data_IF_925735031287
#
_entry.id   IF_925735031287
#
_cell.length_a   1.000
_cell.length_b   1.000
_cell.length_c   1.000
_cell.angle_alpha   90.00
_cell.angle_beta   90.00
_cell.angle_gamma   90.00
#
_symmetry.space_group_name_H-M   'P 1'
#
loop_
_entity.id
_entity.type
_entity.pdbx_description
1 polymer ?
#
# COMPACT_ATOMS: atom_id res chain seq x y z
N UNK A 1 -4.99 -39.51 6.67
CA UNK A 1 -5.52 -37.89 6.70
C UNK A 1 -7.20 -38.70 7.21
N UNK A 2 -7.54 -39.09 8.60
CA UNK A 2 -8.50 -39.45 9.01
C UNK A 2 -8.79 -38.75 10.93
N UNK A 3 -8.07 -38.25 11.16
CA UNK A 3 -8.31 -37.58 12.85
C UNK A 3 -9.21 -36.45 12.77
N UNK A 4 -9.49 -36.09 11.49
CA UNK A 4 -10.81 -35.01 12.12
C UNK A 4 -11.90 -35.29 11.62
N UNK A 5 -13.06 -36.13 11.94
CA UNK A 5 -14.28 -36.50 11.86
C UNK A 5 -15.12 -37.02 13.20
N UNK A 6 -14.11 -36.75 14.09
CA UNK A 6 -14.65 -36.70 15.65
C UNK A 6 -14.17 -35.55 16.31
N UNK A 7 -14.27 -34.59 16.00
CA UNK A 7 -14.45 -33.02 16.76
C UNK A 7 -15.83 -32.87 16.20
N UNK A 8 -16.50 -32.95 17.26
CA UNK A 8 -18.24 -32.30 17.75
C UNK A 8 -18.70 -30.48 17.05
N UNK A 9 -18.70 -30.57 16.12
CA UNK A 9 -18.47 -28.91 15.73
C UNK A 9 -19.20 -27.94 16.95
N UNK A 10 -20.01 -28.49 17.72
CA UNK A 10 -21.00 -28.07 18.60
C UNK A 10 -19.98 -27.18 20.11
N UNK A 11 -19.59 -28.06 20.27
CA UNK A 11 -18.27 -27.39 21.40
C UNK A 11 -17.37 -26.43 20.91
N UNK A 12 -16.85 -26.69 19.25
CA UNK A 12 -16.01 -25.58 19.31
C UNK A 12 -16.80 -24.28 19.29
N UNK A 13 -18.01 -24.75 18.41
CA UNK A 13 -18.59 -23.42 17.81
C UNK A 13 -19.00 -22.44 19.13
N UNK A 14 -19.48 -23.28 20.21
CA UNK A 14 -19.56 -22.80 21.62
C UNK A 14 -18.79 -22.00 22.42
N UNK A 15 -17.38 -22.22 22.65
CA UNK A 15 -15.99 -22.06 22.59
C UNK A 15 -16.13 -20.25 22.00
N UNK A 16 -15.79 -20.32 20.73
CA UNK A 16 -16.01 -19.55 19.63
C UNK A 16 -17.27 -18.18 20.00
N UNK A 17 -18.05 -18.62 20.11
CA UNK A 17 -19.00 -17.40 20.42
C UNK A 17 -18.73 -16.84 21.63
N UNK A 18 -18.23 -17.77 22.65
CA UNK A 18 -18.09 -17.39 23.95
C UNK A 18 -16.89 -16.55 24.09
N UNK A 19 -16.11 -16.80 23.45
CA UNK A 19 -15.05 -16.07 23.11
C UNK A 19 -15.13 -14.55 22.42
N UNK A 20 -16.02 -14.45 21.69
CA UNK A 20 -16.34 -13.61 20.72
C UNK A 20 -17.37 -12.16 21.95
N UNK A 21 -17.94 -13.46 23.04
CA UNK A 21 -18.77 -12.43 23.87
C UNK A 21 -17.89 -11.71 25.02
N UNK A 22 -16.63 -12.26 25.50
CA UNK A 22 -15.97 -11.89 26.50
C UNK A 22 -15.13 -10.84 25.65
N UNK A 23 -14.85 -10.60 24.87
CA UNK A 23 -14.06 -9.57 23.86
C UNK A 23 -15.15 -8.20 23.66
N UNK A 24 -16.29 -8.52 23.56
CA UNK A 24 -17.13 -7.44 23.50
C UNK A 24 -17.78 -6.85 24.43
N UNK A 25 -17.54 -7.59 26.09
CA UNK A 25 -17.50 -6.91 27.18
C UNK A 25 -16.36 -6.60 27.65
N UNK A 26 -15.57 -6.55 27.40
CA UNK A 26 -14.04 -6.45 27.57
C UNK A 26 -13.62 -5.03 26.93
N UNK A 27 -14.40 -4.81 25.38
CA UNK A 27 -14.65 -3.59 25.00
C UNK A 27 -15.34 -2.96 25.55
N UNK A 28 -16.69 -3.54 26.15
CA UNK A 28 -17.54 -2.24 26.61
C UNK A 28 -16.99 -1.44 28.02
N UNK A 29 -16.08 -2.33 28.72
CA UNK A 29 -15.32 -1.96 29.71
C UNK A 29 -14.43 -1.39 29.89
N UNK A 30 -13.56 -1.12 28.70
CA UNK A 30 -12.33 -0.58 28.68
C UNK A 30 -12.19 1.06 27.80
N UNK A 31 -13.46 0.57 26.91
CA UNK A 31 -13.92 1.84 26.09
C UNK A 31 -15.60 2.34 26.49
N UNK A 32 -15.95 2.86 27.54
CA UNK A 32 -17.09 3.20 28.10
C UNK A 32 -17.48 4.33 26.72
N UNK A 33 -17.56 3.99 25.80
CA UNK A 33 -17.45 4.94 24.71
C UNK A 33 -19.20 4.70 23.43
N UNK A 34 -19.76 3.99 23.71
CA UNK A 34 -20.57 3.90 22.98
C UNK A 34 -22.34 4.70 23.98
N UNK A 35 -22.68 5.17 24.27
CA UNK A 35 -23.66 6.39 24.38
C UNK A 35 -23.64 7.36 24.99
N UNK A 36 -24.22 8.53 24.47
CA UNK A 36 -23.95 9.85 24.85
C UNK A 36 -23.04 10.32 25.54
N UNK A 37 -21.87 11.35 25.14
CA UNK A 37 -21.36 12.42 25.23
C UNK A 37 -21.22 13.64 24.59
N UNK A 38 -22.06 14.90 24.89
CA UNK A 38 -21.55 15.59 24.05
C UNK A 38 -20.73 16.55 24.52
N UNK A 39 -19.64 16.33 24.23
CA UNK A 39 -18.13 17.49 25.15
C UNK A 39 -18.05 18.45 23.78
N UNK A 40 -18.20 19.98 24.45
CA UNK A 40 -18.61 20.74 23.12
C UNK A 40 -16.35 21.74 22.95
N UNK A 41 -15.28 20.85 23.63
CA UNK A 41 -14.33 21.37 23.51
C UNK A 41 -13.26 20.14 22.95
N UNK A 42 -13.33 19.69 21.99
CA UNK A 42 -11.53 19.33 21.64
C UNK A 42 -11.29 20.25 20.66
N UNK A 43 -9.72 20.80 20.58
CA UNK A 43 -9.02 21.20 19.55
C UNK A 43 -8.75 20.66 18.54
N UNK A 44 -9.17 20.17 17.75
CA UNK A 44 -8.68 19.19 16.49
C UNK A 44 -9.39 20.33 15.60
N UNK A 45 -8.42 20.99 14.82
CA UNK A 45 -8.78 21.78 13.65
C UNK A 45 -9.73 21.15 12.39
N UNK A 46 -11.04 21.58 11.79
CA UNK A 46 -11.17 20.59 11.25
C UNK A 46 -10.77 20.47 9.62
N UNK A 47 -10.60 19.31 8.99
CA UNK A 47 -10.40 19.49 7.03
C UNK A 47 -10.86 20.53 6.89
N UNK A 48 -11.79 20.94 7.10
CA UNK A 48 -12.20 22.36 6.82
C UNK A 48 -11.39 23.59 6.40
N UNK A 49 -11.05 23.75 7.55
CA UNK A 49 -10.31 24.78 7.78
C UNK A 49 -8.75 24.93 7.50
N UNK A 50 -8.19 23.67 7.30
CA UNK A 50 -7.21 23.55 6.81
C UNK A 50 -6.98 23.74 5.00
N UNK A 51 -7.84 23.26 4.43
CA UNK A 51 -7.72 23.32 2.92
C UNK A 51 -8.53 24.72 2.78
N UNK A 52 -9.05 25.54 2.99
CA UNK A 52 -10.08 26.47 2.51
C UNK A 52 -9.94 27.69 3.14
N UNK A 53 -8.87 27.89 4.32
CA UNK A 53 -8.37 29.19 4.66
C UNK A 53 -9.80 30.12 5.08
N UNK A 54 -10.78 29.29 5.63
CA UNK A 54 -12.19 30.11 5.59
C UNK A 54 -11.80 30.88 6.83
N UNK A 55 -11.79 32.41 7.32
CA UNK A 55 -11.85 33.20 8.40
C UNK A 55 -13.07 32.90 9.07
N UNK A 56 -12.81 32.29 10.53
CA UNK A 56 -14.17 32.27 11.61
C UNK A 56 -13.52 33.02 12.71
N UNK A 57 -13.30 33.71 13.70
CA UNK A 57 -13.11 33.27 14.81
C UNK A 57 -11.72 34.10 15.36
N UNK A 58 -11.03 35.28 15.04
CA UNK A 58 -10.64 36.09 15.84
C UNK A 58 -10.29 37.60 16.06
N UNK A 59 -10.91 38.34 16.94
CA UNK A 59 -10.98 39.61 16.73
C UNK A 59 -10.51 40.31 15.63
N UNK A 60 -11.98 41.17 15.48
CA UNK A 60 -11.78 42.00 14.23
C UNK A 60 -11.28 43.68 14.81
N UNK A 61 -10.29 43.93 14.18
CA UNK A 61 -10.03 45.55 14.39
C UNK A 61 -10.79 46.30 13.12
N UNK A 62 -11.76 47.03 13.29
CA UNK A 62 -12.77 47.85 12.55
C UNK A 62 -12.39 49.11 11.23
N UNK A 63 -11.10 48.40 10.76
CA UNK A 63 -10.23 49.67 10.26
C UNK A 63 -9.94 49.30 8.93
N UNK A 64 -9.76 47.97 8.32
CA UNK A 64 -9.82 47.37 6.92
C UNK A 64 -10.83 46.94 6.19
N UNK A 65 -11.82 47.31 6.18
CA UNK A 65 -13.25 47.35 4.94
C UNK A 65 -13.62 48.97 4.83
N UNK A 66 -12.75 49.21 4.03
CA UNK A 66 -12.82 50.20 3.06
C UNK A 66 -12.03 50.41 1.88
N UNK A 67 -11.89 49.94 0.94
CA UNK A 67 -11.11 50.66 -0.15
C UNK A 67 -11.27 51.57 -1.06
N UNK A 68 -10.56 52.62 -0.37
CA UNK A 68 -10.88 54.22 -0.63
C UNK A 68 -9.28 54.09 -1.36
N UNK A 69 -8.98 54.27 -2.73
CA UNK A 69 -7.65 54.82 -3.45
C UNK A 69 -7.58 55.67 -3.28
N UNK A 70 -6.81 56.24 -2.71
CA UNK A 70 -6.48 57.72 -2.75
C UNK A 70 -5.54 58.31 -4.19
N UNK A 71 -6.33 59.63 -4.62
CA UNK A 71 -5.45 60.30 -5.79
C UNK A 71 -4.38 60.68 -5.35
N UNK A 72 -3.06 61.00 -5.85
CA UNK A 72 -2.27 61.67 -5.71
C UNK A 72 -1.38 62.07 -8.00
N UNK A 73 -1.35 63.34 -8.07
CA UNK A 73 -0.67 63.58 -9.32
C UNK A 73 0.74 63.89 -9.37
N UNK A 74 0.65 63.88 -10.44
CA UNK A 74 1.99 64.48 -11.52
C UNK A 74 3.43 64.19 -11.20
N UNK A 75 4.07 64.16 -12.48
CA UNK A 75 4.28 64.92 -13.58
C UNK A 75 5.78 64.38 -14.48
N UNK A 76 5.80 64.80 -16.02
CA UNK A 76 6.23 64.09 -17.18
C UNK A 76 7.93 64.05 -17.04
N UNK A 77 8.56 63.16 -18.38
CA UNK A 77 8.31 63.80 -19.31
C UNK A 77 8.80 62.46 -20.60
N UNK A 78 8.32 63.47 -21.70
CA UNK A 78 8.36 62.78 -22.90
C UNK A 78 9.91 62.19 -23.53
N UNK A 79 9.99 61.74 -24.84
CA UNK A 79 10.10 61.88 -25.98
C UNK A 79 9.67 61.32 -26.75
N UNK A 80 8.14 61.67 -27.79
CA UNK A 80 8.37 61.53 -29.42
C UNK A 80 8.64 60.39 -30.26
N UNK A 81 7.18 59.69 -30.98
CA UNK A 81 7.16 59.39 -32.08
C UNK A 81 5.86 59.20 -32.66
N UNK A 82 6.13 59.81 -33.85
CA UNK A 82 4.77 60.32 -34.73
C UNK A 82 3.91 58.97 -35.15
N UNK A 83 2.34 59.65 -35.28
CA UNK A 83 1.43 58.81 -35.92
C UNK A 83 1.01 58.39 -37.29
N UNK A 84 1.06 57.22 -37.78
CA UNK A 84 0.54 57.03 -39.34
C UNK A 84 -0.87 57.14 -39.19
N UNK A 85 -1.33 58.04 -39.65
CA UNK A 85 -2.83 58.13 -40.50
C UNK A 85 -3.50 57.04 -40.36
N UNK A 86 -4.79 57.24 -39.73
CA UNK A 86 -6.14 56.25 -39.98
C UNK A 86 -6.65 56.95 -41.28
N UNK A 87 -6.68 55.96 -42.36
CA UNK A 87 -7.19 55.88 -43.53
C UNK A 87 -8.29 55.15 -42.96
N UNK A 88 -9.47 56.31 -43.17
CA UNK A 88 -11.08 55.67 -43.21
C UNK A 88 -11.11 55.50 -44.51
N UNK A 89 -11.87 54.73 -44.93
CA UNK A 89 -12.95 54.46 -46.33
C UNK A 89 -14.07 54.79 -45.67
N UNK A 90 -14.14 56.02 -46.61
CA UNK A 90 -15.61 56.58 -46.11
C UNK A 90 -16.42 55.12 -47.03
N UNK A 91 -17.97 55.48 -46.64
CA UNK A 91 -18.88 54.79 -47.35
C UNK A 91 -18.95 53.52 -47.56
N UNK A 92 -19.54 52.67 -46.98
CA UNK A 92 -20.81 52.48 -46.90
C UNK A 92 -21.30 52.36 -45.24
N UNK A 93 -21.97 53.18 -44.50
CA UNK A 93 -23.03 52.71 -43.42
C UNK A 93 -23.90 51.51 -43.91
N UNK A 94 -23.49 50.64 -43.85
CA UNK A 94 -24.16 49.35 -43.83
C UNK A 94 -24.78 49.49 -42.52
N UNK A 95 -26.11 50.16 -42.60
CA UNK A 95 -26.99 50.01 -41.70
C UNK A 95 -26.96 48.59 -41.49
N UNK A 96 -27.35 48.13 -40.26
CA UNK A 96 -27.62 46.77 -40.10
C UNK A 96 -28.82 46.53 -40.62
N UNK A 97 -28.39 45.63 -41.83
CA UNK A 97 -29.75 45.17 -42.79
C UNK A 97 -30.38 44.43 -41.69
N UNK A 98 -31.67 45.35 -41.61
CA UNK A 98 -32.59 45.09 -40.75
C UNK A 98 -33.33 43.64 -41.03
N UNK A 99 -32.90 42.81 -40.17
CA UNK A 99 -32.68 41.15 -39.71
C UNK A 99 -34.20 41.34 -40.50
N UNK A 100 -34.18 40.42 -41.66
CA UNK A 100 -35.39 39.88 -42.17
C UNK A 100 -35.86 38.87 -40.90
N UNK A 101 -37.32 39.25 -40.65
CA UNK A 101 -37.89 38.47 -39.74
C UNK A 101 -37.65 36.85 -39.50
N UNK A 102 -36.54 36.62 -38.61
CA UNK A 102 -36.27 35.20 -38.76
C UNK A 102 -37.34 34.26 -38.47
N UNK A 103 -37.28 33.84 -39.25
CA UNK A 103 -38.82 32.56 -39.74
C UNK A 103 -38.40 31.94 -38.64
N UNK A 104 -40.10 31.26 -38.40
CA UNK A 104 -40.22 30.31 -36.95
C UNK A 104 -39.58 29.34 -36.82
N UNK A 105 -38.94 28.59 -38.18
CA UNK A 105 -38.16 27.31 -38.29
C UNK A 105 -36.67 27.53 -37.95
N UNK A 106 -36.11 28.91 -38.80
CA UNK A 106 -35.11 28.85 -37.84
C UNK A 106 -34.69 29.63 -36.95
N UNK A 107 -35.97 30.55 -36.15
CA UNK A 107 -35.84 30.27 -34.60
C UNK A 107 -35.85 29.08 -33.87
N UNK A 108 -36.81 28.31 -34.06
CA UNK A 108 -36.81 27.09 -33.46
C UNK A 108 -35.45 25.87 -33.97
N UNK A 109 -34.93 26.01 -34.79
CA UNK A 109 -33.15 25.70 -34.92
C UNK A 109 -32.07 26.37 -33.82
N UNK A 110 -32.22 27.87 -33.69
CA UNK A 110 -31.66 28.28 -33.43
C UNK A 110 -31.98 28.12 -31.61
N UNK A 111 -33.03 28.11 -31.13
CA UNK A 111 -33.27 27.24 -30.25
C UNK A 111 -32.83 25.94 -29.85
N UNK A 112 -32.71 25.04 -30.75
CA UNK A 112 -32.45 24.03 -30.38
C UNK A 112 -30.66 23.65 -30.45
N UNK A 113 -30.14 24.87 -30.96
CA UNK A 113 -28.55 24.60 -31.13
C UNK A 113 -28.14 25.05 -30.19
N UNK A 114 -28.58 26.23 -28.94
CA UNK A 114 -28.61 26.83 -27.79
C UNK A 114 -28.54 25.65 -27.09
N UNK A 115 -30.14 25.34 -26.58
CA UNK A 115 -29.91 23.68 -25.66
C UNK A 115 -29.09 22.58 -26.25
N UNK A 116 -28.89 22.49 -26.89
CA UNK A 116 -27.81 21.57 -26.92
C UNK A 116 -25.93 21.76 -27.12
N UNK A 117 -26.01 23.05 -26.89
CA UNK A 117 -24.97 23.80 -26.71
C UNK A 117 -24.60 23.65 -25.08
N UNK A 118 -25.97 24.45 -24.24
CA UNK A 118 -25.56 24.33 -23.19
C UNK A 118 -25.71 22.54 -22.44
N UNK A 119 -26.49 21.31 -23.28
CA UNK A 119 -26.27 20.38 -23.11
C UNK A 119 -24.86 20.00 -22.67
N UNK A 120 -24.14 20.34 -23.76
CA UNK A 120 -22.76 19.87 -23.89
C UNK A 120 -21.26 20.52 -23.37
N UNK A 121 -22.23 21.92 -23.08
CA UNK A 121 -21.48 22.30 -21.99
C UNK A 121 -21.46 21.95 -20.13
N UNK A 122 -22.58 21.43 -20.22
CA UNK A 122 -22.96 20.62 -19.39
C UNK A 122 -22.24 19.32 -18.87
N UNK A 123 -22.30 18.58 -19.88
CA UNK A 123 -21.74 17.60 -20.08
C UNK A 123 -19.96 17.47 -20.25
N UNK A 124 -19.20 18.94 -20.59
CA UNK A 124 -17.94 19.17 -20.50
C UNK A 124 -17.56 19.27 -19.05
N UNK A 125 -18.16 20.37 -18.40
CA UNK A 125 -18.09 20.45 -16.67
C UNK A 125 -18.39 19.16 -16.14
N UNK A 126 -18.86 18.31 -16.57
CA UNK A 126 -19.28 16.72 -15.70
C UNK A 126 -17.76 16.11 -15.68
N UNK A 127 -17.19 15.89 -17.26
CA UNK A 127 -16.24 15.23 -17.42
C UNK A 127 -14.94 15.82 -16.88
N UNK A 128 -14.45 17.31 -16.82
CA UNK A 128 -13.24 17.96 -16.03
C UNK A 128 -13.69 17.60 -14.23
N UNK A 129 -14.67 17.90 -14.12
CA UNK A 129 -14.99 17.11 -12.33
C UNK A 129 -14.87 16.10 -12.45
N UNK A 130 -14.91 14.82 -13.25
CA UNK A 130 -14.17 13.37 -13.12
C UNK A 130 -12.98 13.27 -13.50
N UNK A 131 -12.79 14.18 -13.93
CA UNK A 131 -11.10 13.60 -14.77
C UNK A 131 -10.42 14.30 -13.38
N UNK A 132 -10.80 15.93 -12.93
CA UNK A 132 -9.66 16.36 -11.59
C UNK A 132 -9.97 15.06 -10.57
N UNK A 133 -11.32 14.83 -10.04
CA UNK A 133 -11.29 13.57 -9.06
C UNK A 133 -9.93 12.91 -9.50
N UNK A 134 -10.33 12.15 -10.51
CA UNK A 134 -9.40 10.53 -11.37
C UNK A 134 -8.49 10.78 -11.07
N UNK A 135 -7.74 12.35 -11.82
CA UNK A 135 -6.30 12.49 -11.37
C UNK A 135 -5.59 12.68 -10.06
N UNK A 136 -6.52 12.96 -8.97
CA UNK A 136 -6.04 13.37 -7.99
C UNK A 136 -6.03 11.92 -7.02
N UNK A 137 -7.15 10.69 -7.01
CA UNK A 137 -6.77 9.42 -6.68
C UNK A 137 -5.76 8.93 -7.43
N UNK A 138 -5.24 8.72 -8.83
CA UNK A 138 -4.68 8.26 -9.43
C UNK A 138 -3.04 8.96 -8.59
N UNK A 139 -2.81 9.96 -8.61
CA UNK A 139 -1.48 10.78 -7.85
C UNK A 139 -1.52 10.62 -6.58
N UNK A 140 -2.47 10.11 -5.33
CA UNK A 140 -3.20 9.40 -4.25
C UNK A 140 -2.27 7.96 -4.32
N UNK A 141 -2.70 7.12 -4.77
CA UNK A 141 -2.41 5.85 -5.70
C UNK A 141 -0.91 5.56 -5.91
N UNK A 142 -0.21 6.35 -6.78
CA UNK A 142 1.14 6.42 -6.85
C UNK A 142 1.72 6.54 -5.76
N UNK A 143 1.36 7.89 -4.77
CA UNK A 143 2.30 7.81 -3.60
C UNK A 143 1.78 7.01 -2.48
N UNK A 144 1.00 6.28 -2.79
CA UNK A 144 0.33 4.80 -1.70
C UNK A 144 1.60 3.54 -2.03
N UNK A 145 1.66 3.55 -3.81
CA UNK A 145 2.47 2.91 -3.85
C UNK A 145 4.18 2.70 -4.02
N UNK A 146 4.44 4.14 -3.94
CA UNK A 146 5.84 4.40 -3.22
C UNK A 146 6.34 4.24 -2.34
N UNK A 147 5.09 4.07 -1.08
CA UNK A 147 5.10 4.50 0.22
C UNK A 147 5.82 2.99 0.54
N UNK A 148 4.70 2.06 0.05
CA UNK A 148 4.59 0.52 0.19
C UNK A 148 6.20 -0.15 -0.78
N UNK A 149 6.74 0.79 -1.71
CA UNK A 149 7.64 0.07 -2.01
C UNK A 149 8.77 0.21 -1.34
N UNK A 150 9.19 1.72 -0.59
CA UNK A 150 9.93 2.29 0.17
C UNK A 150 9.91 1.30 1.98
N UNK A 151 8.86 0.77 1.91
CA UNK A 151 8.65 0.09 2.85
C UNK A 151 9.10 -1.40 3.08
N UNK A 152 8.51 -2.12 1.64
CA UNK A 152 9.09 -3.72 0.65
C UNK A 152 10.40 -3.38 1.10
N UNK A 153 11.47 -2.49 0.44
CA UNK A 153 12.75 -2.32 0.14
C UNK A 153 13.13 -2.46 2.03
N UNK A 154 12.85 -1.17 3.17
CA UNK A 154 12.97 -1.50 4.21
C UNK A 154 12.92 -2.99 4.93
N UNK A 155 12.10 -3.37 4.81
CA UNK A 155 11.60 -5.20 5.01
C UNK A 155 13.04 -5.88 4.72
N UNK A 156 12.41 -6.09 3.42
CA UNK A 156 13.82 -6.84 2.91
C UNK A 156 15.09 -6.16 3.34
N UNK A 157 15.40 -5.56 3.41
CA UNK A 157 17.13 -4.59 4.29
C UNK A 157 17.20 -5.54 5.41
N UNK A 158 15.95 -4.93 6.25
CA UNK A 158 16.11 -5.31 7.63
C UNK A 158 15.78 -6.68 8.28
N UNK A 159 15.59 -7.56 6.58
CA UNK A 159 15.13 -9.53 6.60
C UNK A 159 16.41 -9.72 6.59
N UNK A 160 17.23 -9.64 5.79
CA UNK A 160 18.35 -9.74 4.93
C UNK A 160 19.61 -9.64 6.20
N UNK A 161 19.83 -8.69 6.86
CA UNK A 161 20.40 -7.76 8.24
C UNK A 161 20.12 -9.15 9.43
N UNK A 162 19.02 -9.17 9.75
CA UNK A 162 18.36 -10.18 10.62
C UNK A 162 18.73 -11.71 10.49
N UNK A 163 18.81 -12.16 9.07
CA UNK A 163 19.65 -13.55 8.78
C UNK A 163 20.53 -13.57 9.17
N UNK A 164 21.55 -12.57 8.50
CA UNK A 164 22.58 -12.18 8.31
C UNK A 164 23.33 -12.37 9.90
N UNK A 165 22.66 -11.38 10.86
CA UNK A 165 23.06 -11.43 12.39
C UNK A 165 23.11 -12.51 13.23
N UNK A 166 21.74 -13.57 12.85
CA UNK A 166 20.91 -15.25 12.94
C UNK A 166 22.34 -16.03 12.82
N UNK A 167 22.64 -15.70 11.70
CA UNK A 167 23.69 -16.79 10.78
C UNK A 167 25.02 -16.41 11.69
N UNK A 168 25.77 -15.33 11.74
CA UNK A 168 26.65 -14.87 12.32
C UNK A 168 26.74 -15.61 13.73
N UNK A 169 25.70 -15.34 14.74
CA UNK A 169 25.58 -15.78 16.60
C UNK A 169 25.45 -17.33 16.02
N UNK A 170 24.38 -18.06 15.26
CA UNK A 170 24.58 -19.75 15.03
C UNK A 170 25.92 -19.95 14.58
N UNK A 171 26.74 -19.55 13.44
CA UNK A 171 28.41 -19.77 13.59
C UNK A 171 29.02 -19.80 14.95
N UNK A 172 29.04 -18.61 15.29
CA UNK A 172 29.73 -18.84 16.96
C UNK A 172 29.33 -19.83 17.37
N UNK A 173 28.05 -20.15 17.76
CA UNK A 173 27.64 -21.30 18.65
C UNK A 173 28.59 -22.58 18.18
N UNK A 174 28.36 -22.55 16.73
CA UNK A 174 29.22 -24.01 16.19
C UNK A 174 30.38 -24.03 16.30
N UNK A 175 31.41 -22.48 16.13
CA UNK A 175 32.57 -22.80 16.09
C UNK A 175 32.84 -22.87 18.08
N UNK A 176 32.05 -22.51 18.52
CA UNK A 176 32.22 -22.99 20.14
C UNK A 176 32.18 -24.75 20.25
N UNK A 177 31.67 -25.23 19.63
CA UNK A 177 30.73 -26.72 20.10
C UNK A 177 32.15 -27.74 18.87
N UNK A 178 32.76 -27.07 17.47
CA UNK A 178 33.95 -27.38 17.18
C UNK A 178 35.48 -27.58 17.94
N UNK A 179 35.43 -26.77 18.18
CA UNK A 179 36.44 -26.16 19.29
C UNK A 179 36.44 -27.15 20.55
N UNK A 180 35.08 -27.05 21.17
CA UNK A 180 35.05 -28.17 22.65
C UNK A 180 35.11 -29.55 22.29
N UNK A 181 35.66 -30.21 23.07
CA UNK A 181 36.42 -32.53 22.89
C UNK A 181 34.82 -32.73 22.86
N UNK A 182 35.07 -33.88 22.06
CA UNK A 182 33.64 -34.63 21.77
C UNK A 182 33.39 -35.30 22.67
N UNK A 183 33.76 -35.80 23.49
CA UNK A 183 33.37 -36.26 24.77
C UNK A 183 32.44 -35.50 25.95
N UNK A 184 32.85 -34.30 25.41
CA UNK A 184 32.28 -33.08 26.29
C UNK A 184 31.15 -32.46 25.70
N UNK A 185 30.95 -32.57 24.21
CA UNK A 185 29.82 -32.21 23.08
C UNK A 185 28.93 -33.06 22.98
N UNK A 186 29.13 -34.19 23.58
CA UNK A 186 28.73 -35.58 23.24
C UNK A 186 27.33 -35.28 24.32
N UNK A 187 28.21 -35.04 25.98
CA UNK A 187 27.30 -34.94 26.92
C UNK A 187 25.73 -33.79 27.07
N UNK A 188 26.36 -33.05 26.48
CA UNK A 188 25.44 -31.55 26.14
C UNK A 188 24.53 -32.23 24.68
N UNK A 189 24.75 -32.77 23.49
CA UNK A 189 24.05 -33.10 23.04
C UNK A 189 23.15 -33.78 22.78
N UNK A 190 22.94 -35.20 23.94
CA UNK A 190 22.45 -35.48 25.07
C UNK A 190 21.25 -35.25 25.40
N UNK A 191 21.46 -34.65 25.73
CA UNK A 191 20.41 -33.45 26.55
C UNK A 191 19.41 -32.14 25.74
N UNK A 192 19.99 -31.98 24.51
CA UNK A 192 19.57 -30.75 23.86
C UNK A 192 17.82 -31.17 23.48
N UNK A 193 17.48 -30.20 22.98
CA UNK A 193 16.17 -30.72 21.77
C UNK A 193 16.66 -30.73 20.87
N UNK A 194 15.77 -31.78 20.33
CA UNK A 194 16.04 -32.39 19.03
C UNK A 194 15.92 -31.42 17.59
N UNK A 195 15.16 -30.10 18.11
CA UNK A 195 15.01 -29.32 16.46
C UNK A 195 16.79 -28.59 16.96
N UNK A 196 17.22 -27.99 18.04
CA UNK A 196 18.50 -27.50 18.13
C UNK A 196 19.12 -28.35 17.68
N UNK A 197 19.81 -29.34 18.23
CA UNK A 197 20.62 -30.35 17.83
C UNK A 197 20.73 -30.72 16.76
N UNK A 198 19.47 -30.83 15.49
CA UNK A 198 19.79 -31.41 14.63
C UNK A 198 20.44 -29.58 13.49
N UNK A 199 19.37 -28.69 13.91
CA UNK A 199 20.01 -27.45 13.09
C UNK A 199 21.66 -27.06 13.34
N UNK A 200 21.88 -27.21 14.18
CA UNK A 200 24.05 -27.45 14.90
C UNK A 200 24.51 -28.49 14.26
N UNK A 201 24.16 -29.50 14.72
CA UNK A 201 24.31 -30.75 13.58
C UNK A 201 24.92 -31.00 12.26
N UNK A 202 23.30 -30.45 11.62
CA UNK A 202 23.73 -30.05 10.13
C UNK A 202 25.01 -29.58 9.40
N UNK A 203 24.99 -28.01 10.08
CA UNK A 203 26.10 -27.72 9.88
C UNK A 203 27.77 -27.61 10.27
N UNK A 204 27.37 -28.01 11.62
CA UNK A 204 29.12 -29.07 12.02
C UNK A 204 29.80 -29.53 10.68
N UNK A 205 31.06 -29.40 11.16
CA UNK A 205 31.57 -30.38 10.02
C UNK A 205 31.90 -32.10 10.18
N UNK A 206 31.11 -32.60 9.11
CA UNK A 206 30.72 -34.12 9.13
C UNK A 206 32.26 -34.96 10.22
N UNK A 207 32.87 -35.03 9.78
CA UNK A 207 34.14 -35.13 11.22
C UNK A 207 34.05 -34.88 12.23
N UNK A 208 33.76 -33.79 12.76
CA UNK A 208 33.54 -33.76 14.18
C UNK A 208 32.38 -33.98 14.23
N UNK A 209 31.68 -34.22 14.07
CA UNK A 209 30.02 -34.62 14.32
C UNK A 209 30.27 -36.46 14.49
N UNK A 210 30.89 -37.27 13.72
CA UNK A 210 31.13 -38.30 13.53
C UNK A 210 31.95 -38.43 15.05
N UNK A 211 32.95 -37.69 15.80
CA UNK A 211 33.77 -38.26 17.05
C UNK A 211 33.04 -37.32 17.84
N UNK A 212 31.78 -36.76 18.07
CA UNK A 212 30.60 -36.68 18.63
C UNK A 212 29.44 -37.96 18.93
N UNK A 213 29.16 -38.23 17.57
CA UNK A 213 28.31 -39.11 17.58
C UNK A 213 28.57 -40.29 18.07
N UNK A 214 29.60 -40.82 17.79
CA UNK A 214 30.38 -41.94 18.35
C UNK A 214 30.40 -41.87 19.90
N UNK A 215 30.45 -40.73 21.12
CA UNK A 215 30.43 -40.83 22.13
C UNK A 215 29.15 -40.14 22.88
N UNK A 216 28.04 -40.08 22.19
CA UNK A 216 26.65 -39.77 22.51
C UNK A 216 25.92 -41.19 22.75
N UNK A 217 24.99 -40.98 23.76
CA UNK A 217 24.13 -41.97 24.01
C UNK A 217 23.15 -42.76 22.88
N UNK A 218 23.28 -44.22 22.65
CA UNK A 218 23.02 -44.85 21.56
C UNK A 218 21.20 -44.05 21.29
N UNK A 219 20.60 -43.99 21.75
CA UNK A 219 18.67 -43.44 21.46
C UNK A 219 19.45 -41.92 21.25
N UNK A 220 19.74 -41.28 21.58
CA UNK A 220 20.66 -39.84 21.48
C UNK A 220 20.86 -39.78 19.70
N UNK A 221 21.94 -40.72 19.50
CA UNK A 221 22.48 -40.47 18.42
C UNK A 221 21.46 -41.41 17.28
N UNK A 222 20.38 -42.64 17.75
CA UNK A 222 19.59 -43.11 16.25
C UNK A 222 18.71 -41.70 15.86
N UNK A 223 18.16 -41.15 16.69
CA UNK A 223 16.98 -40.24 16.81
C UNK A 223 17.85 -39.14 15.89
N UNK A 224 18.75 -38.82 16.47
CA UNK A 224 19.54 -37.52 15.77
C UNK A 224 19.41 -37.97 13.99
N UNK A 225 19.77 -39.41 13.98
CA UNK A 225 20.32 -39.71 12.61
C UNK A 225 19.36 -40.28 11.75
N UNK A 226 17.81 -40.05 12.79
CA UNK A 226 16.63 -40.56 11.73
C UNK A 226 16.25 -39.38 11.25
N UNK A 227 16.16 -38.17 12.55
CA UNK A 227 15.67 -36.97 12.07
C UNK A 227 16.25 -36.44 10.11
N UNK A 228 17.69 -36.17 10.47
CA UNK A 228 18.97 -36.32 9.16
C UNK A 228 18.43 -36.53 8.12
N UNK A 229 18.23 -38.12 8.33
CA UNK A 229 17.97 -38.77 7.13
C UNK A 229 16.57 -38.46 6.49
N UNK A 230 15.35 -38.37 7.32
CA UNK A 230 13.97 -37.56 7.28
C UNK A 230 14.00 -36.52 6.21
N UNK A 231 14.83 -35.15 7.27
CA UNK A 231 14.92 -34.02 6.31
C UNK A 231 15.41 -33.83 4.86
N UNK A 232 16.89 -34.50 5.04
CA UNK A 232 17.81 -35.17 3.85
C UNK A 232 16.77 -35.57 2.68
N UNK A 233 15.60 -36.55 3.25
CA UNK A 233 14.53 -37.09 1.99
C UNK A 233 13.48 -36.03 1.54
N UNK A 234 13.56 -35.49 2.47
CA UNK A 234 12.84 -34.56 2.30
C UNK A 234 13.17 -33.38 1.25
N UNK A 235 13.94 -32.84 1.49
CA UNK A 235 14.53 -31.79 0.15
C UNK A 235 15.00 -32.55 -1.25
N UNK A 236 15.32 -33.66 -1.21
CA UNK A 236 15.32 -34.68 -2.32
C UNK A 236 14.01 -34.93 -3.05
N UNK A 237 12.59 -35.24 -2.07
CA UNK A 237 11.22 -35.14 -3.26
C UNK A 237 10.94 -33.96 -3.61
N UNK A 238 11.17 -32.97 -3.06
CA UNK A 238 10.94 -31.78 -3.48
C UNK A 238 11.71 -31.02 -4.70
N UNK A 239 12.99 -31.39 -4.79
CA UNK A 239 13.51 -31.52 -5.46
C UNK A 239 12.94 -32.03 -7.17
N UNK A 240 12.81 -33.07 -6.61
CA UNK A 240 12.12 -34.46 -8.00
C UNK A 240 11.26 -33.66 -8.70
N UNK A 241 9.98 -33.07 -7.80
CA UNK A 241 9.20 -32.55 -7.60
C UNK A 241 8.61 -30.99 -9.44
N UNK A 242 10.18 -30.21 -8.69
CA UNK A 242 10.64 -29.05 -9.36
C UNK A 242 10.88 -29.51 -11.28
N UNK A 243 11.08 -30.91 -11.24
CA UNK A 243 11.85 -30.97 -12.75
C UNK A 243 10.79 -30.46 -13.95
N UNK A 244 10.99 -30.56 -14.92
CA UNK A 244 9.68 -30.04 -15.64
C UNK A 244 9.57 -31.18 -16.67
N UNK A 245 8.07 -31.68 -15.97
CA UNK A 245 8.11 -33.11 -17.20
C UNK A 245 7.81 -32.71 -18.65
N UNK A 246 8.99 -33.46 -19.31
CA UNK A 246 9.02 -33.34 -20.65
C UNK A 246 7.52 -34.34 -21.63
N UNK A 247 6.84 -34.04 -21.52
CA UNK A 247 5.41 -34.31 -21.51
C UNK A 247 6.19 -34.74 -23.32
N UNK A 248 5.94 -35.97 -23.72
CA UNK A 248 6.45 -35.74 -24.99
C UNK A 248 5.31 -36.07 -26.28
N UNK A 249 4.69 -34.74 -26.42
CA UNK A 249 3.92 -34.43 -27.17
C UNK A 249 4.02 -35.43 -28.77
N UNK A 250 3.29 -36.43 -28.68
CA UNK A 250 3.20 -37.32 -29.75
C UNK A 250 2.55 -36.61 -30.74
N UNK A 251 3.34 -36.27 -31.69
CA UNK A 251 2.57 -35.39 -32.61
C UNK A 251 1.99 -37.23 -33.46
N UNK A 252 0.54 -36.69 -32.95
CA UNK A 252 0.00 -37.57 -34.22
C UNK A 252 0.08 -37.52 -35.24
N UNK A 253 1.04 -38.99 -36.00
CA UNK A 253 0.98 -39.25 -37.05
C UNK A 253 -0.57 -39.46 -38.35
N UNK A 254 -0.51 -38.23 -39.38
CA UNK A 254 -1.27 -38.16 -39.67
C UNK A 254 -1.40 -38.80 -41.47
N UNK A 255 -2.34 -40.07 -40.92
CA UNK A 255 -2.60 -41.28 -42.27
C UNK A 255 -3.57 -40.53 -43.21
N UNK A 256 -2.82 -40.99 -44.21
CA UNK A 256 -2.90 -40.44 -45.73
C UNK A 256 -4.97 -40.06 -45.61
#
# INVERSE_FOLDING_TARGET
>A
MKSFRDIRVIPVVLIAILGLAVLKVAGLVIDGGYVFDYQPQSTQKSWAQETLNFPLGSKSDPADITGSVAAKKEEAPKPAAAPPEVTKPDGVAARPEQSAPVSASERAILERLQQRRQELEARAREIDIRESLLKSAEKRIETKVEELKAVESRISIAAGQRSEADAARFKGIITMYEGMKPKDAAKVFDRLEMGVLFEIASQIAPRKMSDILGLMQPEAAERLTVELARRAGTDKSAAVTELPKIEGKMLQQKSN
#
